data_IF_766683436592
#
_entry.id   IF_766683436592
#
_cell.length_a   1.000
_cell.length_b   1.000
_cell.length_c   1.000
_cell.angle_alpha   90.00
_cell.angle_beta   90.00
_cell.angle_gamma   90.00
#
_symmetry.space_group_name_H-M   'P 1'
#
loop_
_entity.id
_entity.type
_entity.pdbx_description
1 polymer ?
#
# COMPACT_ATOMS: atom_id res chain seq x y z
N UNK A 1 -36.98 14.18 -55.79
CA UNK A 1 -36.12 13.52 -54.39
C UNK A 1 -37.03 12.92 -53.82
N UNK A 2 -36.92 11.36 -53.26
CA UNK A 2 -38.21 11.10 -52.08
C UNK A 2 -37.68 11.34 -51.26
N UNK A 3 -38.30 11.40 -50.02
CA UNK A 3 -37.88 10.97 -48.18
C UNK A 3 -37.23 9.69 -48.52
N UNK A 4 -37.45 8.89 -49.04
CA UNK A 4 -36.61 7.43 -49.09
C UNK A 4 -35.32 7.40 -49.63
N UNK A 5 -35.28 8.53 -51.12
CA UNK A 5 -34.16 8.53 -51.45
C UNK A 5 -32.97 9.37 -51.07
N UNK A 6 -33.78 10.53 -50.16
CA UNK A 6 -32.88 11.15 -49.10
C UNK A 6 -32.18 10.32 -47.96
N UNK A 7 -33.18 9.48 -47.22
CA UNK A 7 -32.77 8.56 -45.85
C UNK A 7 -31.58 7.47 -46.68
N UNK A 8 -31.93 6.90 -47.69
CA UNK A 8 -30.85 5.97 -48.28
C UNK A 8 -29.43 6.62 -48.57
N UNK A 9 -29.39 8.06 -49.26
CA UNK A 9 -28.19 8.70 -49.26
C UNK A 9 -27.39 9.07 -48.33
N UNK A 10 -28.29 9.73 -46.73
CA UNK A 10 -27.76 10.01 -45.71
C UNK A 10 -27.39 8.76 -44.59
N UNK A 11 -27.87 7.66 -45.20
CA UNK A 11 -27.22 6.37 -44.88
C UNK A 11 -26.04 6.24 -45.11
N UNK A 12 -26.02 5.77 -46.51
CA UNK A 12 -24.80 5.14 -47.39
C UNK A 12 -23.83 6.44 -47.11
N UNK A 13 -23.89 7.61 -46.89
CA UNK A 13 -22.72 8.60 -46.73
C UNK A 13 -22.25 8.39 -45.28
N UNK A 14 -23.07 8.11 -44.48
CA UNK A 14 -22.35 8.24 -43.14
C UNK A 14 -21.80 6.77 -42.49
N UNK A 15 -22.27 5.83 -43.30
CA UNK A 15 -21.95 4.39 -43.36
C UNK A 15 -20.45 4.29 -44.58
N UNK A 16 -20.45 5.01 -45.14
CA UNK A 16 -18.77 4.94 -45.89
C UNK A 16 -18.13 5.28 -45.32
N UNK A 17 -16.80 4.89 -45.91
CA UNK A 17 -15.14 5.13 -45.23
C UNK A 17 -15.03 6.68 -44.99
N UNK A 18 -15.20 6.96 -45.97
CA UNK A 18 -15.61 8.38 -45.71
C UNK A 18 -16.19 8.87 -44.93
N UNK A 19 -17.52 8.84 -44.77
CA UNK A 19 -18.02 9.41 -43.62
C UNK A 19 -17.38 8.99 -41.99
N UNK A 20 -17.49 8.09 -42.10
CA UNK A 20 -16.33 7.33 -41.01
C UNK A 20 -15.02 8.40 -40.35
N UNK A 21 -14.42 8.74 -41.64
CA UNK A 21 -13.31 9.38 -41.40
C UNK A 21 -14.02 11.07 -41.20
N UNK A 22 -14.72 11.45 -41.96
CA UNK A 22 -14.98 12.76 -41.37
C UNK A 22 -15.84 12.75 -39.87
N UNK A 23 -16.47 11.78 -39.50
CA UNK A 23 -16.90 11.75 -37.84
C UNK A 23 -15.49 11.90 -37.15
N UNK A 24 -14.66 11.35 -37.71
CA UNK A 24 -13.26 10.86 -36.84
C UNK A 24 -13.41 12.02 -36.27
N UNK A 25 -12.56 12.98 -37.84
CA UNK A 25 -12.00 14.39 -37.73
C UNK A 25 -13.24 15.24 -37.06
N UNK A 26 -14.64 14.99 -37.06
CA UNK A 26 -15.73 16.09 -36.02
C UNK A 26 -15.49 15.85 -34.59
N UNK A 27 -15.29 14.46 -34.10
CA UNK A 27 -14.94 14.12 -33.22
C UNK A 27 -13.55 14.73 -32.19
N UNK A 28 -12.39 14.86 -32.97
CA UNK A 28 -11.28 15.20 -32.61
C UNK A 28 -11.28 17.10 -32.51
N UNK A 29 -12.45 17.56 -32.88
CA UNK A 29 -12.76 18.93 -32.20
C UNK A 29 -13.05 19.16 -31.42
N UNK A 30 -12.54 20.36 -30.68
CA UNK A 30 -12.72 20.39 -29.03
C UNK A 30 -14.14 20.79 -28.83
N UNK A 31 -14.71 21.84 -29.92
CA UNK A 31 -16.10 22.37 -29.66
C UNK A 31 -17.19 21.48 -29.86
N UNK A 32 -16.93 20.79 -30.64
CA UNK A 32 -18.07 19.41 -30.74
C UNK A 32 -17.86 18.67 -29.39
N UNK A 33 -16.38 18.10 -29.77
CA UNK A 33 -16.13 16.98 -28.45
C UNK A 33 -16.62 17.61 -27.30
N UNK A 34 -16.73 18.87 -26.61
CA UNK A 34 -17.44 19.44 -25.33
C UNK A 34 -18.69 19.40 -25.51
N UNK A 35 -19.31 19.53 -26.64
CA UNK A 35 -20.85 20.04 -26.84
C UNK A 35 -21.30 18.49 -26.55
N UNK A 36 -20.80 17.40 -27.23
CA UNK A 36 -21.54 16.79 -26.94
C UNK A 36 -21.07 15.94 -25.52
N UNK A 37 -19.52 15.84 -24.80
CA UNK A 37 -19.54 15.44 -23.82
C UNK A 37 -20.98 16.27 -22.70
N UNK A 38 -21.24 17.58 -22.80
CA UNK A 38 -21.82 18.02 -21.90
C UNK A 38 -23.45 17.53 -22.71
N UNK A 39 -24.06 17.19 -23.47
CA UNK A 39 -25.46 16.78 -23.87
C UNK A 39 -25.48 15.43 -22.82
N UNK A 40 -24.24 14.47 -23.54
CA UNK A 40 -24.27 13.22 -22.71
C UNK A 40 -24.09 13.20 -20.83
N UNK A 41 -23.60 13.63 -20.63
CA UNK A 41 -23.28 13.99 -19.33
C UNK A 41 -24.14 13.24 -18.46
N UNK A 42 -25.35 13.59 -18.37
CA UNK A 42 -26.24 13.11 -17.79
C UNK A 42 -26.79 11.75 -17.79
N UNK A 43 -27.06 11.36 -18.50
CA UNK A 43 -26.72 9.66 -19.00
C UNK A 43 -25.44 9.25 -18.65
N UNK A 44 -24.63 9.33 -19.02
CA UNK A 44 -23.30 9.07 -19.08
C UNK A 44 -23.02 8.68 -17.09
N UNK A 45 -23.51 10.02 -16.62
CA UNK A 45 -23.61 9.79 -14.77
C UNK A 45 -24.64 8.63 -14.22
N UNK A 46 -25.29 8.60 -14.98
CA UNK A 46 -26.28 7.64 -15.17
C UNK A 46 -26.05 5.99 -14.80
N UNK A 47 -25.76 5.56 -16.12
CA UNK A 47 -25.08 4.78 -16.48
C UNK A 47 -23.45 4.50 -15.12
N UNK A 48 -22.46 5.29 -15.32
CA UNK A 48 -21.61 4.62 -14.18
C UNK A 48 -22.25 4.79 -12.88
N UNK A 49 -22.89 5.36 -12.34
CA UNK A 49 -23.94 4.62 -10.79
C UNK A 49 -24.51 3.29 -11.27
N UNK A 50 -25.08 2.87 -12.01
CA UNK A 50 -25.80 1.69 -12.26
C UNK A 50 -24.46 1.10 -12.76
N UNK A 51 -23.43 0.97 -13.74
CA UNK A 51 -22.31 0.71 -13.71
C UNK A 51 -21.67 -0.02 -12.11
N UNK A 52 -21.34 1.07 -10.99
CA UNK A 52 -20.88 0.97 -9.71
C UNK A 52 -22.18 -0.47 -9.08
N UNK A 53 -22.56 -0.48 -9.21
CA UNK A 53 -23.90 -1.77 -8.53
C UNK A 53 -23.79 -2.74 -9.69
N UNK A 54 -23.15 -2.90 -10.48
CA UNK A 54 -22.82 -4.23 -11.12
C UNK A 54 -21.65 -4.92 -10.65
N UNK A 55 -21.51 -6.14 -10.12
CA UNK A 55 -20.94 -6.81 -10.02
C UNK A 55 -18.75 -7.13 -10.59
N UNK A 56 -19.24 -7.24 -12.22
CA UNK A 56 -18.00 -7.16 -13.04
C UNK A 56 -17.53 -5.95 -12.90
N UNK A 57 -18.27 -4.63 -13.04
CA UNK A 57 -17.68 -3.29 -12.73
C UNK A 57 -17.06 -3.27 -11.47
N UNK A 58 -16.95 -3.94 -10.59
CA UNK A 58 -17.00 -3.86 -8.94
C UNK A 58 -15.41 -4.41 -8.76
N UNK A 59 -15.30 -5.79 -9.48
CA UNK A 59 -14.43 -6.34 -9.87
C UNK A 59 -13.10 -5.80 -10.56
N UNK A 60 -13.80 -4.69 -11.37
CA UNK A 60 -12.69 -4.12 -12.23
C UNK A 60 -12.23 -3.20 -11.24
N UNK A 61 -12.66 -2.43 -10.73
CA UNK A 61 -12.76 -1.07 -10.07
C UNK A 61 -11.82 -1.86 -9.00
N UNK A 62 -11.44 -3.02 -7.82
CA UNK A 62 -11.21 -3.72 -6.82
C UNK A 62 -9.67 -3.82 -7.58
N UNK A 63 -9.63 -4.45 -8.69
CA UNK A 63 -8.72 -4.34 -9.54
C UNK A 63 -7.80 -3.23 -9.26
N UNK A 64 -8.49 -2.15 -9.91
CA UNK A 64 -7.47 -1.20 -9.95
C UNK A 64 -7.31 -0.87 -8.60
N UNK A 65 -8.03 -0.38 -7.58
CA UNK A 65 -7.10 -0.18 -6.01
C UNK A 65 -6.27 -1.63 -5.11
N UNK A 66 -6.02 -2.37 -6.02
CA UNK A 66 -5.02 -3.42 -5.72
C UNK A 66 -3.68 -2.79 -6.76
N UNK A 67 -3.57 -1.36 -7.16
CA UNK A 67 -2.33 -1.15 -7.69
C UNK A 67 -1.36 -0.71 -6.68
N UNK A 68 -0.04 -0.66 -6.55
CA UNK A 68 0.73 -0.28 -6.03
C UNK A 68 0.96 1.06 -4.94
N UNK A 69 0.63 2.00 -5.61
CA UNK A 69 0.34 2.94 -5.43
C UNK A 69 -0.65 3.42 -4.48
N UNK A 70 -1.77 3.06 -4.72
CA UNK A 70 -2.75 2.69 -4.07
C UNK A 70 -2.53 2.25 -3.09
N UNK A 71 -1.91 1.14 -3.14
CA UNK A 71 -1.65 0.08 -1.60
C UNK A 71 -0.50 1.45 -0.91
N UNK A 72 0.11 1.55 -1.71
CA UNK A 72 1.55 2.96 -0.65
C UNK A 72 0.60 3.98 -0.19
N UNK A 73 -0.81 4.45 -0.51
CA UNK A 73 -1.26 5.56 0.21
C UNK A 73 -2.15 4.76 0.83
N UNK A 74 -2.82 3.69 1.24
CA UNK A 74 -3.38 2.51 2.12
C UNK A 74 -2.29 2.70 3.38
N UNK A 75 -1.49 1.96 3.23
CA UNK A 75 -0.35 1.97 4.06
C UNK A 75 0.65 3.49 4.89
N UNK A 76 0.44 4.12 4.06
CA UNK A 76 0.62 5.94 4.81
C UNK A 76 -0.66 6.36 5.70
N UNK A 77 -1.68 6.14 5.39
CA UNK A 77 -2.79 6.03 5.86
C UNK A 77 -2.90 5.22 7.21
N UNK A 78 -2.83 3.97 7.21
CA UNK A 78 -2.41 3.49 8.17
C UNK A 78 -1.46 3.87 9.72
N UNK A 79 -0.28 4.85 9.27
CA UNK A 79 0.55 4.90 9.92
C UNK A 79 -0.13 6.77 10.12
N UNK A 80 -0.81 6.96 9.75
CA UNK A 80 -1.61 8.74 10.37
C UNK A 80 -1.61 8.36 11.76
N UNK A 81 -1.57 9.58 12.45
CA UNK A 81 -1.88 9.44 13.95
C UNK A 81 -3.14 8.63 14.69
N UNK A 82 -4.12 9.21 13.60
CA UNK A 82 -5.53 8.93 13.59
C UNK A 82 -5.35 7.71 13.85
N UNK A 83 -5.45 6.50 12.59
CA UNK A 83 -5.21 5.38 13.19
C UNK A 83 -4.27 4.84 14.37
N UNK A 84 -2.80 4.92 14.39
CA UNK A 84 -2.85 4.58 15.65
C UNK A 84 -2.81 4.68 16.29
N UNK A 85 -3.89 5.69 16.85
CA UNK A 85 -4.87 6.25 18.51
C UNK A 85 -6.09 5.07 17.83
N UNK A 86 -6.54 4.84 17.03
CA UNK A 86 -7.62 3.75 16.98
C UNK A 86 -6.52 2.19 17.50
N UNK A 87 -5.70 1.52 16.43
CA UNK A 87 -4.89 0.51 17.16
C UNK A 87 -4.57 0.84 18.64
N UNK A 88 -4.05 1.44 19.03
CA UNK A 88 -3.60 1.79 20.45
C UNK A 88 -4.73 1.07 21.47
N UNK A 89 -5.94 1.69 21.18
CA UNK A 89 -7.40 1.59 21.80
C UNK A 89 -7.22 0.36 21.94
N UNK A 90 -7.52 -0.64 20.41
CA UNK A 90 -7.90 -1.73 20.21
C UNK A 90 -6.66 -2.33 21.02
N UNK A 91 -5.79 -2.31 20.64
CA UNK A 91 -4.58 -3.28 21.93
C UNK A 91 -4.70 -2.74 23.31
N UNK A 92 -5.04 -1.98 23.77
CA UNK A 92 -5.56 -1.73 25.29
C UNK A 92 -7.04 -2.55 25.46
N UNK A 93 -7.73 -2.39 25.01
CA UNK A 93 -9.13 -3.19 24.91
C UNK A 93 -9.04 -5.06 25.03
N UNK A 94 -8.18 -5.31 24.38
CA UNK A 94 -7.13 -6.54 24.12
C UNK A 94 -6.30 -7.06 24.68
N UNK A 95 -5.53 -6.26 25.20
CA UNK A 95 -5.04 -6.33 26.31
C UNK A 95 -5.56 -6.46 28.09
N UNK A 96 -6.81 -5.93 27.99
CA UNK A 96 -7.81 -6.06 28.81
C UNK A 96 -8.93 -7.55 29.01
N UNK A 97 -8.85 -8.59 27.77
CA UNK A 97 -8.93 -9.74 27.61
C UNK A 97 -8.76 -10.86 28.66
N UNK A 98 -9.50 -11.28 29.23
CA UNK A 98 -8.98 -12.92 29.61
C UNK A 98 -8.06 -13.52 29.04
N UNK A 99 -8.72 -13.71 27.78
CA UNK A 99 -7.98 -14.57 27.12
C UNK A 99 -6.23 -14.13 27.06
N UNK A 100 -6.00 -12.70 26.74
CA UNK A 100 -4.80 -12.50 26.52
C UNK A 100 -3.90 -12.09 27.46
N UNK A 101 -4.54 -12.08 28.71
CA UNK A 101 -4.19 -11.55 30.11
C UNK A 101 -3.84 -12.97 30.49
N UNK A 102 -4.13 -14.47 30.37
CA UNK A 102 -3.65 -15.95 30.61
C UNK A 102 -2.75 -16.09 29.29
N UNK A 103 -2.67 -15.68 28.32
CA UNK A 103 -1.44 -16.01 27.62
C UNK A 103 -0.37 -15.24 27.64
N UNK A 104 -0.21 -14.06 28.16
CA UNK A 104 0.62 -12.49 28.98
C UNK A 104 1.18 -13.21 30.26
N UNK A 105 0.34 -14.04 30.91
CA UNK A 105 1.23 -14.45 32.25
C UNK A 105 1.59 -15.70 31.83
N UNK A 106 1.46 -16.64 31.28
CA UNK A 106 1.96 -17.69 30.75
C UNK A 106 3.66 -17.89 29.76
N UNK A 107 3.22 -16.54 29.12
CA UNK A 107 4.66 -15.52 28.66
C UNK A 107 5.16 -15.89 29.40
N UNK A 108 5.47 -14.77 30.65
CA UNK A 108 6.06 -13.98 31.43
C UNK A 108 6.44 -15.19 32.44
N UNK A 109 5.90 -16.31 32.84
CA UNK A 109 5.75 -17.55 33.60
C UNK A 109 7.25 -18.29 32.79
N UNK A 110 7.27 -18.16 31.26
CA UNK A 110 8.34 -18.98 30.79
C UNK A 110 9.68 -18.10 30.29
N UNK A 111 9.45 -16.62 30.42
CA UNK A 111 10.23 -16.00 30.90
C UNK A 111 11.46 -16.04 31.89
N UNK A 112 10.39 -15.79 32.51
CA UNK A 112 11.06 -16.07 34.34
C UNK A 112 12.10 -17.44 34.64
N UNK A 113 11.67 -18.62 33.78
CA UNK A 113 12.18 -19.90 33.78
C UNK A 113 13.18 -20.25 32.89
N UNK A 114 13.15 -19.54 31.73
CA UNK A 114 14.52 -19.38 31.11
C UNK A 114 15.36 -18.71 31.48
N UNK A 115 15.19 -17.04 32.22
CA UNK A 115 16.05 -16.27 33.12
C UNK A 115 16.69 -16.99 33.88
N UNK A 116 15.64 -17.99 34.80
CA UNK A 116 16.27 -19.10 36.19
C UNK A 116 16.87 -19.66 35.60
N UNK A 117 16.70 -20.03 34.59
CA UNK A 117 18.25 -20.78 34.11
C UNK A 117 19.37 -20.52 34.03
N UNK A 118 20.50 -21.33 35.11
CA UNK A 118 21.33 -21.02 35.02
C UNK A 118 21.87 -20.69 33.65
N UNK A 119 22.39 -19.90 32.88
CA UNK A 119 23.36 -19.60 32.05
C UNK A 119 24.54 -20.59 32.32
N UNK A 120 24.40 -21.81 31.78
CA UNK A 120 26.03 -22.90 31.31
C UNK A 120 27.00 -21.64 31.08
N UNK A 121 27.76 -20.79 31.83
CA UNK A 121 28.81 -20.65 32.30
C UNK A 121 29.59 -21.62 31.19
N UNK A 122 30.02 -21.48 30.43
CA UNK A 122 31.26 -22.21 29.38
C UNK A 122 32.29 -22.12 29.84
N UNK A 123 32.58 -22.02 30.90
CA UNK A 123 34.04 -21.68 31.68
C UNK A 123 34.81 -22.88 32.09
N UNK A 124 35.67 -22.54 31.48
CA UNK A 124 36.64 -23.46 32.01
C UNK A 124 37.27 -24.92 31.50
N UNK A 125 37.80 -25.14 30.72
CA UNK A 125 38.59 -26.16 30.16
C UNK A 125 40.46 -25.37 30.06
N UNK A 126 40.80 -25.32 30.79
CA UNK A 126 42.21 -24.99 31.17
C UNK A 126 42.98 -26.49 30.57
N UNK A 127 43.45 -26.43 29.64
CA UNK A 127 44.82 -27.42 29.20
C UNK A 127 45.63 -27.23 27.88
N UNK A 128 46.73 -26.76 28.51
CA UNK A 128 48.05 -26.99 27.05
C UNK A 128 48.08 -25.99 26.13
N UNK A 129 48.95 -25.25 26.36
CA UNK A 129 49.52 -23.90 25.47
C UNK A 129 50.55 -23.17 25.40
N UNK A 130 51.86 -23.70 25.55
CA UNK A 130 53.40 -23.32 25.66
C UNK A 130 53.44 -21.91 24.30
N UNK A 131 53.83 -21.08 24.89
CA UNK A 131 54.57 -19.80 23.79
C UNK A 131 54.96 -18.79 24.24
N UNK A 132 56.05 -18.81 24.55
CA UNK A 132 56.92 -17.64 25.70
C UNK A 132 57.26 -16.43 24.40
N UNK A 133 57.68 -15.52 25.38
CA UNK A 133 58.06 -14.37 24.70
C UNK A 133 57.38 -13.17 25.29
N UNK A 134 57.73 -12.11 26.27
CA UNK A 134 59.13 -11.84 26.77
C UNK A 134 59.17 -10.06 25.73
N UNK A 135 58.72 -9.22 26.84
CA UNK A 135 58.83 -7.74 26.04
C UNK A 135 58.17 -6.71 26.94
N UNK A 136 58.99 -6.53 28.23
CA UNK A 136 58.19 -5.06 28.96
C UNK A 136 59.71 -4.42 28.34
N UNK A 137 58.84 -3.24 28.24
CA UNK A 137 59.06 -1.98 28.29
C UNK A 137 58.07 -0.60 27.70
N UNK A 138 57.86 0.32 28.72
CA UNK A 138 57.88 1.31 28.00
C UNK A 138 56.33 2.11 27.91
N UNK A 139 55.62 2.88 29.03
CA UNK A 139 55.47 4.07 29.28
C UNK A 139 54.21 4.74 28.68
N UNK A 140 53.97 5.56 29.15
CA UNK A 140 53.28 6.71 29.22
C UNK A 140 52.10 7.28 29.14
N UNK A 141 51.57 7.58 30.36
CA UNK A 141 50.30 7.80 31.04
C UNK A 141 50.45 9.16 30.81
N UNK A 142 49.12 10.32 29.25
CA UNK A 142 49.07 11.78 29.82
C UNK A 142 48.26 11.72 28.74
N UNK A 143 46.61 12.70 28.32
CA UNK A 143 46.20 13.62 29.59
C UNK A 143 45.25 13.82 29.27
N UNK A 144 44.17 14.49 30.07
CA UNK A 144 43.15 15.75 30.32
C UNK A 144 42.69 16.22 28.98
N UNK A 145 41.24 16.04 28.22
CA UNK A 145 40.96 17.33 27.64
C UNK A 145 39.40 16.47 26.96
N UNK A 146 38.43 17.71 27.23
CA UNK A 146 37.95 18.69 27.29
C UNK A 146 37.72 19.27 25.59
N UNK A 147 36.49 19.41 25.57
CA UNK A 147 35.31 20.13 26.04
C UNK A 147 34.37 20.95 25.10
N UNK A 148 33.12 21.04 25.23
CA UNK A 148 31.97 21.82 24.53
C UNK A 148 31.33 21.43 23.05
#
# INVERSE_FOLDING_TARGET
>A
MSGEEVKLAVQTTLLSKEGQEGFKKIFEDPKFSSQLAKSMMKENQSLLKDLMKDPEYQKMMIQVMKDPEFEKNLLDLMKSSAYRNQVMTVMKDALQSPLFMDELMKLIAKAQEEAMKPEKKKGGEGSGGEGGGGGSDGGGGSQAGGGG
#
